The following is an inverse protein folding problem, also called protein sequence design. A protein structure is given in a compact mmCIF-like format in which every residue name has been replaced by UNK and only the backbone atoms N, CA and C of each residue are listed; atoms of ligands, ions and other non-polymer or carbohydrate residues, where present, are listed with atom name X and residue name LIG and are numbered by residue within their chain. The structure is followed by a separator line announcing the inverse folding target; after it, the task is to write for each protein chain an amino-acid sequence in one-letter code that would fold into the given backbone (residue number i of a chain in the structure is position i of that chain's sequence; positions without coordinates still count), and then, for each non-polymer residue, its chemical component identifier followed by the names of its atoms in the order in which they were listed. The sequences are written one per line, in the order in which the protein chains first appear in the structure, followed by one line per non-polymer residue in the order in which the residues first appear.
data_IF_884949326768
#
_entry.id   IF_884949326768
#
_cell.length_a   1.000
_cell.length_b   1.000
_cell.length_c   1.000
_cell.angle_alpha   90.00
_cell.angle_beta   90.00
_cell.angle_gamma   90.00
#
_symmetry.space_group_name_H-M   'P 1'
#
loop_
_entity.id
_entity.type
_entity.pdbx_description
1 polymer ?
#
# COMPACT_ATOMS: atom_id res chain seq x y z
N UNK A 1 -30.81 -5.90 2.13
CA UNK A 1 -30.67 -4.33 2.03
C UNK A 1 -30.40 -3.48 3.06
N UNK A 2 -29.43 -3.03 2.52
CA UNK A 2 -28.68 -1.41 3.75
C UNK A 2 -27.28 -2.32 4.76
N UNK A 3 -26.33 -2.11 3.80
CA UNK A 3 -25.54 -1.91 5.00
C UNK A 3 -24.26 -0.99 4.30
N UNK A 4 -25.12 0.48 4.72
CA UNK A 4 -24.21 1.69 4.70
C UNK A 4 -22.86 1.69 5.20
N UNK A 5 -21.91 1.32 4.51
CA UNK A 5 -20.36 1.68 4.82
C UNK A 5 -20.11 3.48 4.03
N UNK A 6 -20.37 4.17 4.91
CA UNK A 6 -20.14 5.46 4.29
C UNK A 6 -18.25 5.99 4.37
N UNK A 7 -17.30 4.81 3.91
CA UNK A 7 -16.54 5.59 3.80
C UNK A 7 -16.18 6.29 2.45
N UNK A 8 -16.71 7.62 1.96
CA UNK A 8 -17.11 8.25 0.95
C UNK A 8 -15.45 8.70 0.89
N UNK A 9 -14.54 8.74 0.11
CA UNK A 9 -13.05 8.37 -0.12
C UNK A 9 -12.63 10.31 -0.20
N UNK A 10 -12.57 10.70 1.28
CA UNK A 10 -12.27 11.80 1.55
C UNK A 10 -10.64 11.69 1.27
N UNK A 11 -9.86 11.19 0.16
CA UNK A 11 -8.36 11.24 0.40
C UNK A 11 -7.83 13.01 0.99
N UNK A 12 -6.94 12.60 1.93
CA UNK A 12 -6.23 13.58 2.57
C UNK A 12 -5.77 14.14 2.00
N UNK A 13 -5.36 15.29 1.54
CA UNK A 13 -4.62 16.56 0.69
C UNK A 13 -3.17 16.11 0.20
N UNK A 14 -2.70 15.30 1.49
CA UNK A 14 -1.50 15.15 0.93
C UNK A 14 -1.17 13.56 1.06
N UNK A 15 -1.87 12.63 0.76
CA UNK A 15 -2.22 12.01 -0.23
C UNK A 15 -2.38 11.60 -1.82
N UNK A 16 -3.19 12.58 -1.81
CA UNK A 16 -3.78 13.19 -3.09
C UNK A 16 -2.66 14.47 -4.24
N UNK A 17 -1.87 14.68 -3.18
CA UNK A 17 -0.48 15.49 -3.42
C UNK A 17 0.37 14.43 -3.63
N UNK A 18 0.82 13.38 -3.31
CA UNK A 18 1.29 12.25 -2.68
C UNK A 18 1.53 11.68 -4.41
N UNK A 19 0.15 11.19 -4.86
CA UNK A 19 -0.45 10.44 -5.83
C UNK A 19 -0.21 11.24 -7.23
N UNK A 20 -0.31 12.40 -6.93
CA UNK A 20 -0.11 13.43 -8.04
C UNK A 20 1.10 13.57 -8.76
N UNK A 21 2.33 13.59 -7.67
CA UNK A 21 3.51 13.94 -7.97
C UNK A 21 3.97 12.89 -8.39
N UNK A 22 3.74 11.34 -7.61
CA UNK A 22 4.48 9.77 -7.87
C UNK A 22 3.58 9.65 -9.39
N UNK A 23 2.53 10.39 -9.62
CA UNK A 23 2.21 9.50 -11.28
C UNK A 23 2.87 10.46 -12.16
N UNK A 24 3.35 12.26 -12.11
CA UNK A 24 4.00 12.97 -12.62
C UNK A 24 5.45 12.02 -13.25
N UNK A 25 5.90 11.16 -11.76
CA UNK A 25 6.99 10.75 -12.16
C UNK A 25 7.46 9.55 -12.89
N UNK A 26 6.31 8.38 -11.81
CA UNK A 26 6.68 7.17 -12.53
C UNK A 26 5.65 6.74 -13.72
N UNK A 27 4.60 7.22 -13.52
CA UNK A 27 3.41 6.82 -14.60
C UNK A 27 3.15 5.94 -14.98
N UNK A 28 2.47 4.83 -13.50
CA UNK A 28 2.53 3.60 -13.83
C UNK A 28 0.96 3.26 -14.18
N UNK A 29 0.58 2.36 -14.62
CA UNK A 29 -0.06 1.49 -15.46
C UNK A 29 -0.87 0.10 -14.37
N UNK A 30 -2.11 0.23 -14.23
CA UNK A 30 -2.46 -0.90 -13.59
C UNK A 30 -3.73 -1.73 -14.65
N UNK A 31 -3.85 -3.11 -14.54
CA UNK A 31 -4.07 -3.99 -15.51
C UNK A 31 -4.68 -4.96 -15.12
N UNK A 32 -5.97 -5.34 -15.11
CA UNK A 32 -6.53 -7.20 -14.60
C UNK A 32 -6.76 -6.32 -13.03
N UNK A 33 -7.20 -4.89 -13.03
CA UNK A 33 -7.89 -4.49 -11.21
C UNK A 33 -9.01 -5.73 -10.83
N UNK A 34 -9.71 -5.85 -12.24
CA UNK A 34 -11.23 -6.41 -12.40
C UNK A 34 -10.93 -8.15 -11.57
N UNK A 35 -9.72 -8.47 -11.85
CA UNK A 35 -9.27 -9.50 -10.88
C UNK A 35 -9.08 -10.17 -9.66
N UNK A 36 -9.44 -8.13 -9.09
CA UNK A 36 -8.93 -8.66 -7.42
C UNK A 36 -10.13 -9.01 -6.90
N UNK A 37 -10.23 -10.10 -5.91
CA UNK A 37 -11.35 -10.31 -5.15
C UNK A 37 -11.97 -9.29 -3.85
N UNK A 38 -12.95 -9.40 -4.20
CA UNK A 38 -13.78 -8.28 -3.00
C UNK A 38 -13.79 -8.32 -1.26
N UNK A 39 -13.12 -9.63 -1.42
CA UNK A 39 -12.18 -10.31 0.17
C UNK A 39 -10.71 -10.00 0.49
N UNK A 40 -10.15 -9.71 1.56
CA UNK A 40 -8.46 -9.98 1.90
C UNK A 40 -8.30 -10.68 0.96
N UNK A 41 -7.13 -10.68 0.43
CA UNK A 41 -5.99 -11.87 -0.63
C UNK A 41 -4.77 -10.96 -0.13
N UNK A 42 -3.63 -12.50 0.04
CA UNK A 42 -1.92 -12.07 -0.28
C UNK A 42 -2.25 -11.45 -1.49
N UNK A 43 -1.47 -9.97 -1.59
CA UNK A 43 -0.50 -9.31 -2.65
C UNK A 43 0.50 -9.86 -2.87
N UNK A 44 1.29 -10.87 -3.77
CA UNK A 44 2.41 -11.25 -4.30
C UNK A 44 2.98 -10.40 -5.21
N UNK A 45 3.75 -10.15 -5.00
CA UNK A 45 4.79 -8.99 -5.93
C UNK A 45 6.15 -9.30 -6.24
N UNK A 46 7.01 -8.88 -7.24
CA UNK A 46 7.73 -9.48 -7.41
C UNK A 46 8.81 -7.37 -6.81
N UNK A 47 9.69 -8.41 -6.30
CA UNK A 47 10.23 -7.23 -5.09
C UNK A 47 11.56 -6.07 -6.22
N UNK A 48 11.50 -5.22 -6.85
CA UNK A 48 12.02 -4.49 -8.15
C UNK A 48 13.09 -3.49 -7.29
N UNK A 49 12.72 -2.67 -6.80
CA UNK A 49 13.53 -1.07 -6.22
C UNK A 49 13.51 -0.77 -4.53
N UNK A 50 14.03 -1.18 -3.95
CA UNK A 50 14.48 -1.02 -2.59
C UNK A 50 13.00 -0.38 -1.96
N UNK A 51 11.89 -1.46 -1.06
CA UNK A 51 10.57 -0.88 -0.92
C UNK A 51 9.89 0.30 -1.96
N UNK A 52 10.44 0.69 -2.72
CA UNK A 52 9.69 1.84 -3.34
C UNK A 52 8.53 1.41 -4.48
N UNK A 53 8.75 0.16 -5.16
CA UNK A 53 8.01 -0.44 -5.80
C UNK A 53 6.24 -0.92 -4.80
N UNK A 54 6.36 -1.82 -3.08
CA UNK A 54 5.68 -1.69 -2.43
C UNK A 54 4.80 -0.32 -2.15
N UNK A 55 5.54 0.71 -1.66
CA UNK A 55 5.13 2.02 -1.53
C UNK A 55 3.94 2.61 -2.58
N UNK A 56 4.21 2.72 -3.78
CA UNK A 56 3.86 3.02 -4.96
C UNK A 56 2.24 1.75 -4.93
N UNK A 57 2.47 0.37 -4.91
CA UNK A 57 1.37 -0.30 -5.23
C UNK A 57 0.63 0.12 -3.63
N UNK A 58 0.84 0.24 -2.50
CA UNK A 58 0.03 1.19 -1.73
C UNK A 58 -1.00 1.97 -1.73
N UNK A 59 0.13 2.76 -2.46
CA UNK A 59 -0.39 4.28 -2.84
C UNK A 59 -1.73 4.25 -4.29
N UNK A 60 -1.23 3.96 -4.61
CA UNK A 60 -2.30 3.60 -5.53
C UNK A 60 -3.36 2.90 -5.68
N UNK A 61 -2.96 1.93 -5.52
CA UNK A 61 -4.23 0.93 -4.92
C UNK A 61 -5.05 1.32 -3.94
N UNK A 62 -4.58 1.81 -2.65
CA UNK A 62 -5.93 2.65 -1.59
C UNK A 62 -6.05 3.59 -2.34
N UNK A 63 -5.30 4.76 -3.36
CA UNK A 63 -6.07 5.94 -3.61
C UNK A 63 -7.06 5.87 -4.73
N UNK A 64 -6.52 5.09 -6.06
CA UNK A 64 -7.55 5.03 -7.07
C UNK A 64 -8.85 4.42 -6.64
N UNK A 65 -8.48 3.16 -5.86
CA UNK A 65 -8.97 1.51 -6.06
C UNK A 65 -9.51 1.29 -4.65
N UNK A 66 -9.68 1.90 -3.89
CA UNK A 66 -9.50 1.59 -2.09
C UNK A 66 -9.22 0.61 -1.64
N UNK A 67 -8.10 -0.20 -2.58
CA UNK A 67 -7.22 -1.43 -1.75
C UNK A 67 -6.36 -1.34 -0.78
N UNK A 68 -6.63 -1.17 0.08
CA UNK A 68 -5.20 -0.85 1.32
C UNK A 68 -4.63 -1.89 1.41
N UNK A 69 -3.43 -2.53 0.78
CA UNK A 69 -2.24 -2.79 1.00
C UNK A 69 -1.18 -2.83 2.06
N UNK A 70 -1.21 -3.96 3.30
CA UNK A 70 -0.28 -3.56 4.48
C UNK A 70 0.93 -4.52 3.77
N UNK A 71 2.08 -3.87 4.25
CA UNK A 71 2.92 -4.58 3.59
C UNK A 71 3.89 -5.60 4.64
N UNK A 72 4.09 -6.56 4.38
CA UNK A 72 5.28 -7.39 5.25
C UNK A 72 6.36 -7.25 4.90
N UNK A 73 7.44 -7.02 5.81
CA UNK A 73 8.67 -6.74 5.70
C UNK A 73 9.62 -7.52 6.67
N UNK A 74 11.02 -7.75 6.03
CA UNK A 74 12.18 -8.26 6.82
C UNK A 74 12.61 -7.70 8.20
N UNK A 75 13.15 -8.99 9.21
CA UNK A 75 14.18 -8.25 10.31
C UNK A 75 15.17 -6.96 9.82
N UNK A 76 15.73 -6.99 8.94
CA UNK A 76 16.09 -5.53 8.89
C UNK A 76 15.63 -4.11 8.59
N UNK A 77 14.45 -4.46 7.57
CA UNK A 77 13.31 -3.21 7.70
C UNK A 77 13.26 -2.39 8.49
N UNK A 78 12.83 -3.50 9.88
CA UNK A 78 12.40 -2.66 11.26
C UNK A 78 13.67 -2.77 12.19
N UNK A 79 14.71 -3.05 11.66
CA UNK A 79 16.08 -2.44 12.90
C UNK A 79 16.11 -1.17 12.30
N UNK A 80 16.11 -0.68 11.58
CA UNK A 80 16.12 0.93 11.09
C UNK A 80 15.40 1.74 12.26
N UNK A 81 14.79 2.31 13.10
CA UNK A 81 13.80 2.67 13.73
C UNK A 81 13.40 4.01 12.53
N UNK A 82 13.85 4.88 11.79
CA UNK A 82 13.43 5.40 10.92
C UNK A 82 12.20 4.88 10.21
N UNK A 83 12.86 3.64 9.45
CA UNK A 83 12.08 2.74 8.38
C UNK A 83 11.08 2.10 9.09
N UNK A 84 10.89 1.60 10.38
CA UNK A 84 9.97 0.74 11.09
C UNK A 84 9.03 1.69 11.38
N UNK A 85 9.36 3.56 11.95
CA UNK A 85 8.39 4.10 12.05
C UNK A 85 7.50 4.38 10.51
N UNK A 86 8.29 4.63 9.56
CA UNK A 86 7.68 4.47 8.22
C UNK A 86 6.37 3.50 7.81
N UNK A 87 7.12 2.14 8.08
CA UNK A 87 6.52 1.02 7.70
C UNK A 87 5.26 1.07 8.40
N UNK A 88 5.45 1.50 9.84
CA UNK A 88 4.64 1.35 11.13
C UNK A 88 3.10 2.45 10.70
N UNK A 89 3.32 3.35 10.15
CA UNK A 89 2.56 4.40 9.97
C UNK A 89 1.76 4.36 8.49
N UNK A 90 2.30 3.40 7.62
CA UNK A 90 1.34 2.69 6.20
C UNK A 90 0.84 1.46 6.81
N UNK A 91 0.95 0.70 7.98
CA UNK A 91 0.01 -0.16 8.45
C UNK A 91 0.74 -1.55 8.13
N UNK A 92 2.12 -1.36 7.69
CA UNK A 92 3.20 -2.53 7.79
C UNK A 92 3.51 -3.52 8.81
N UNK A 93 3.75 -4.86 8.36
CA UNK A 93 4.39 -5.43 9.67
C UNK A 93 5.42 -6.33 9.35
N UNK A 94 6.06 -6.82 10.53
CA UNK A 94 7.03 -7.25 10.62
C UNK A 94 7.02 -8.97 10.58
N UNK A 95 7.40 -9.71 9.65
CA UNK A 95 7.78 -11.06 9.38
C UNK A 95 8.55 -11.17 11.00
N UNK A 96 7.30 -12.15 11.73
CA UNK A 96 7.74 -12.89 13.42
C UNK A 96 8.97 -13.50 13.04
N UNK A 97 9.55 -13.65 14.03
CA UNK A 97 10.82 -14.56 13.87
C UNK A 97 10.36 -15.42 15.38
N UNK A 98 9.69 -16.51 15.38
CA UNK A 98 8.89 -16.93 16.15
C UNK A 98 8.97 -18.81 15.14
N UNK A 99 10.20 -19.24 15.13
CA UNK A 99 9.90 -20.82 15.58
C UNK A 99 9.61 -21.34 17.72
#
# INVERSE_FOLDING_TARGET
MSSTFPLRHAHCASVALAAGLARAWFKPKFIGLENLPDKPALFIGNHAFMAVDAALFHLYLYYDHGRYVKGLGDKSLFANAHYAAIAHAMGGIRAGTHC
#
